data_IF_809707235522
#
_entry.id   IF_809707235522
#
_cell.length_a   1.000
_cell.length_b   1.000
_cell.length_c   1.000
_cell.angle_alpha   90.00
_cell.angle_beta   90.00
_cell.angle_gamma   90.00
#
_symmetry.space_group_name_H-M   'P 1'
#
loop_
_entity.id
_entity.type
_entity.pdbx_description
1 polymer ?
#
# COMPACT_ATOMS: atom_id res chain seq x y z
N UNK A 1 -5.04 10.88 11.68
CA UNK A 1 -4.24 11.15 10.56
C UNK A 1 -4.62 12.44 9.10
N UNK A 2 -4.17 13.35 8.91
CA UNK A 2 -4.80 14.13 7.67
C UNK A 2 -5.11 12.79 6.37
N UNK A 3 -5.46 12.93 5.37
CA UNK A 3 -5.78 12.14 4.43
C UNK A 3 -4.58 12.13 3.50
N UNK A 4 -3.87 13.20 3.26
CA UNK A 4 -2.98 13.25 2.39
C UNK A 4 -1.40 12.40 2.87
N UNK A 5 -1.64 12.25 4.29
CA UNK A 5 -0.21 11.56 5.03
C UNK A 5 -0.87 9.94 4.99
N UNK A 6 -2.13 9.91 4.43
CA UNK A 6 -2.19 8.09 4.86
C UNK A 6 -2.20 7.43 3.22
N UNK A 7 -2.46 8.80 2.28
CA UNK A 7 -1.77 8.31 0.81
C UNK A 7 -0.57 8.31 0.55
N UNK A 8 0.54 9.32 1.10
CA UNK A 8 1.72 9.31 0.93
C UNK A 8 2.77 8.03 1.75
N UNK A 9 1.86 7.71 2.74
CA UNK A 9 2.25 6.38 3.53
C UNK A 9 2.10 5.50 3.08
N UNK A 10 1.00 4.79 2.16
CA UNK A 10 0.97 4.02 0.91
C UNK A 10 1.50 4.19 0.12
N UNK A 11 1.53 4.79 -1.12
CA UNK A 11 2.67 5.13 -1.69
C UNK A 11 3.78 4.91 -1.82
N UNK A 12 4.56 5.58 -0.70
CA UNK A 12 6.05 5.16 -0.38
C UNK A 12 6.01 4.12 0.18
N UNK A 13 5.53 3.26 0.49
CA UNK A 13 5.47 1.82 0.86
C UNK A 13 5.79 1.13 -0.17
N UNK A 14 4.46 1.45 -1.09
CA UNK A 14 4.51 0.67 -2.54
C UNK A 14 5.62 0.85 -3.25
N UNK A 15 6.28 2.25 -2.95
CA UNK A 15 7.18 2.53 -3.90
C UNK A 15 8.71 2.04 -3.50
N UNK A 16 8.78 1.68 -2.61
CA UNK A 16 9.98 1.26 -1.79
C UNK A 16 10.28 -0.06 -1.61
N UNK A 17 8.97 -0.77 -1.56
CA UNK A 17 9.70 -2.59 -1.97
C UNK A 17 9.47 -2.75 -3.59
N UNK A 18 9.09 -2.32 -4.85
CA UNK A 18 8.56 -2.18 -5.83
C UNK A 18 10.16 -1.94 -5.94
N UNK A 19 10.93 -0.92 -5.36
CA UNK A 19 12.25 -0.64 -5.64
C UNK A 19 13.41 -1.78 -5.10
N UNK A 20 12.73 -2.64 -4.44
CA UNK A 20 13.39 -3.64 -4.40
C UNK A 20 13.65 -4.71 -5.13
N UNK A 21 12.59 -5.30 -5.53
CA UNK A 21 12.25 -6.06 -6.86
C UNK A 21 11.91 -7.12 -6.02
N UNK A 22 10.87 -6.86 -4.71
CA UNK A 22 9.85 -7.99 -4.38
C UNK A 22 8.32 -8.35 -5.45
N UNK A 23 7.79 -9.35 -5.42
CA UNK A 23 6.91 -9.71 -6.30
C UNK A 23 6.11 -8.88 -5.82
N UNK A 24 5.25 -8.01 -6.93
CA UNK A 24 4.09 -7.21 -6.58
C UNK A 24 2.61 -7.86 -6.23
N UNK A 25 2.82 -9.46 -6.46
CA UNK A 25 1.95 -10.34 -5.46
C UNK A 25 1.99 -10.29 -4.29
N UNK A 26 2.83 -10.29 -3.33
CA UNK A 26 3.85 -10.18 -2.29
C UNK A 26 3.54 -8.62 -1.85
N UNK A 27 3.65 -7.66 -2.45
CA UNK A 27 3.22 -6.49 -1.83
C UNK A 27 2.22 -6.09 -1.81
N UNK A 28 1.03 -6.56 -2.81
CA UNK A 28 -0.54 -6.21 -2.98
C UNK A 28 -0.76 -7.15 -1.43
N UNK A 29 -0.62 -8.07 -0.98
CA UNK A 29 -1.02 -9.53 0.19
C UNK A 29 -0.38 -8.48 1.24
N UNK A 30 0.17 -7.73 1.64
CA UNK A 30 0.62 -7.00 2.29
C UNK A 30 -0.05 -5.91 3.01
N UNK A 31 0.26 -4.92 1.57
CA UNK A 31 -1.23 -3.85 2.26
C UNK A 31 -2.17 -4.31 2.09
N UNK A 32 -2.88 -5.74 1.48
CA UNK A 32 -4.27 -6.14 2.10
C UNK A 32 -4.20 -6.43 3.89
N UNK A 33 -2.91 -7.11 4.44
CA UNK A 33 -2.73 -7.38 5.52
C UNK A 33 -2.98 -6.43 6.36
N UNK A 34 -2.09 -5.26 6.01
CA UNK A 34 -2.07 -3.86 6.84
C UNK A 34 -3.34 -2.94 6.72
N UNK A 35 -4.25 -3.07 6.47
CA UNK A 35 -5.65 -2.59 5.71
C UNK A 35 -6.06 -2.43 7.08
N UNK A 36 -6.98 -1.36 7.85
CA UNK A 36 -7.56 -0.96 8.80
C UNK A 36 -6.05 -1.06 10.33
N UNK A 37 -5.07 -1.21 9.84
CA UNK A 37 -4.27 -0.99 10.68
C UNK A 37 -3.38 -0.08 10.80
N UNK A 38 -2.31 -0.41 9.71
CA UNK A 38 -1.31 0.76 9.43
C UNK A 38 -1.77 1.86 8.26
N UNK A 39 -2.71 1.11 7.17
CA UNK A 39 -2.93 1.49 6.63
C UNK A 39 -4.31 2.33 6.04
N UNK A 40 -4.77 3.66 5.85
CA UNK A 40 -6.18 3.33 5.31
C UNK A 40 -7.13 2.63 4.76
N UNK A 41 -7.95 2.12 4.97
CA UNK A 41 -8.85 0.83 4.04
C UNK A 41 -8.97 1.24 2.72
N UNK A 42 -9.63 2.47 2.93
CA UNK A 42 -9.18 2.78 1.36
C UNK A 42 -8.40 2.95 0.22
N UNK A 43 -7.63 3.71 1.13
CA UNK A 43 -6.62 4.05 0.36
C UNK A 43 -5.84 2.60 0.04
N UNK A 44 -5.79 1.94 0.99
CA UNK A 44 -5.17 0.18 0.46
C UNK A 44 -5.86 -0.65 -0.36
N UNK A 45 -7.27 -0.47 -0.26
CA UNK A 45 -7.97 -0.98 -1.43
C UNK A 45 -7.76 -0.49 -3.12
N UNK A 46 -7.58 1.05 -2.89
CA UNK A 46 -7.38 1.52 -4.66
C UNK A 46 -5.40 1.22 -4.83
N UNK A 47 -4.99 0.95 -4.05
CA UNK A 47 -3.31 0.80 -4.46
C UNK A 47 -3.13 -1.02 -4.42
N UNK A 48 -4.44 -1.96 -3.87
CA UNK A 48 -4.10 -3.02 -4.41
C UNK A 48 -4.59 -3.20 -5.70
N UNK A 49 -5.29 -2.23 -6.26
CA UNK A 49 -6.31 -2.76 -7.42
C UNK A 49 -5.41 -1.94 -8.33
N UNK A 50 -4.53 -0.81 -8.24
CA UNK A 50 -3.04 -0.46 -8.92
C UNK A 50 -2.34 -1.32 -9.18
N UNK A 51 -2.34 -2.35 -8.75
CA UNK A 51 -0.82 -3.18 -8.52
C UNK A 51 -1.70 -4.26 -8.60
N UNK A 52 -2.65 -5.12 -9.12
CA UNK A 52 -3.32 -5.88 -10.03
C UNK A 52 -3.04 -6.20 -11.51
#
# INVERSE_FOLDING_TARGET
IPLLARIVAIADYADRHIGRNEDISDIRDNIERMADTVFDPICASIMVEILS
#
